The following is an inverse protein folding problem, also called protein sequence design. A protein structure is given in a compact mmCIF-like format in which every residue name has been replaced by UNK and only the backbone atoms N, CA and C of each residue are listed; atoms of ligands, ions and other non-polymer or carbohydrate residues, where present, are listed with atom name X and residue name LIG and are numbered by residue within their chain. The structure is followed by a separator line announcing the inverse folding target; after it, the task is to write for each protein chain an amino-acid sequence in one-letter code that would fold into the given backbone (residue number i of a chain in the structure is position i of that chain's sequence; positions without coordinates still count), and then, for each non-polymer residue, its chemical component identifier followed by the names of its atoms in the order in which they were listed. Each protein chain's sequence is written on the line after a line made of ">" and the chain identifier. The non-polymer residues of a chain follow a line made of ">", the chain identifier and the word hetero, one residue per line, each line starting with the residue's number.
data_IF_054646706169
#
_entry.id   IF_054646706169
#
_cell.length_a   1.000
_cell.length_b   1.000
_cell.length_c   1.000
_cell.angle_alpha   90.00
_cell.angle_beta   90.00
_cell.angle_gamma   90.00
#
_symmetry.space_group_name_H-M   'P 1'
#
loop_
_entity.id
_entity.type
_entity.pdbx_description
1 polymer ?
#
# COMPACT_ATOMS: atom_id res chain seq x y z
N UNK A 1 -6.64 3.25 22.09
CA UNK A 1 -7.48 2.86 20.53
C UNK A 1 -6.46 3.56 19.82
N UNK A 2 -5.39 4.64 19.91
CA UNK A 2 -4.50 4.98 19.09
C UNK A 2 -3.55 4.05 18.32
N UNK A 3 -3.13 2.95 19.72
CA UNK A 3 -2.02 2.07 19.52
C UNK A 3 -2.69 1.07 17.85
N UNK A 4 -3.46 0.86 18.07
CA UNK A 4 -4.61 -0.74 17.28
C UNK A 4 -4.30 0.28 16.02
N UNK A 5 -4.49 1.49 16.19
CA UNK A 5 -4.42 2.30 14.59
C UNK A 5 -2.95 2.58 13.73
N UNK A 6 -2.47 2.71 14.65
CA UNK A 6 -0.90 2.83 14.58
C UNK A 6 -0.02 0.94 14.00
N UNK A 7 -0.74 -0.04 14.55
CA UNK A 7 -0.50 -1.53 14.43
C UNK A 7 -1.35 -1.60 12.89
N UNK A 8 -2.00 -1.14 12.72
CA UNK A 8 -2.64 -1.30 11.27
C UNK A 8 -2.17 -1.06 10.35
N UNK A 9 -1.77 0.60 10.56
CA UNK A 9 -1.01 1.48 9.27
C UNK A 9 0.17 0.44 9.42
N UNK A 10 0.89 -0.04 10.61
CA UNK A 10 2.53 -0.24 10.46
C UNK A 10 1.75 -1.88 9.31
N UNK A 11 1.02 -2.36 9.49
CA UNK A 11 0.89 -3.65 9.08
C UNK A 11 0.34 -3.39 7.37
N UNK A 12 -0.48 -2.35 7.12
CA UNK A 12 -0.38 -2.48 5.53
C UNK A 12 0.86 -1.82 4.79
N UNK A 13 1.47 -0.47 5.94
CA UNK A 13 2.79 0.10 5.13
C UNK A 13 4.04 -1.36 5.49
N UNK A 14 3.76 -2.21 5.61
CA UNK A 14 5.13 -3.62 5.89
C UNK A 14 4.29 -4.21 4.49
N UNK A 15 2.84 -4.56 4.03
CA UNK A 15 2.43 -5.16 3.13
C UNK A 15 2.76 -4.58 1.78
N UNK A 16 2.24 -3.10 1.87
CA UNK A 16 2.73 -2.35 0.83
C UNK A 16 4.21 -2.84 0.26
N UNK A 17 4.99 -2.49 1.68
CA UNK A 17 6.08 -2.74 1.11
C UNK A 17 6.77 -4.14 0.46
N UNK A 18 6.17 -5.21 1.31
CA UNK A 18 6.07 -6.32 0.13
C UNK A 18 5.82 -6.41 -0.73
N UNK A 19 4.69 -5.63 -1.68
CA UNK A 19 4.35 -5.63 -2.95
C UNK A 19 5.38 -5.59 -3.83
N UNK A 20 6.08 -3.76 -2.92
CA UNK A 20 6.98 -3.41 -3.77
C UNK A 20 8.57 -4.14 -4.03
N UNK A 21 8.89 -4.98 -3.21
CA UNK A 21 9.83 -5.69 -2.79
C UNK A 21 9.53 -7.41 -4.23
N UNK A 22 8.31 -7.97 -4.26
CA UNK A 22 7.96 -8.87 -4.68
C UNK A 22 7.87 -8.31 -6.39
N UNK A 23 7.31 -6.89 -6.88
CA UNK A 23 7.74 -5.78 -8.16
C UNK A 23 8.87 -5.99 -8.28
N UNK A 24 9.61 -5.59 -7.20
CA UNK A 24 11.43 -5.42 -7.85
C UNK A 24 12.11 -6.92 -8.01
N UNK A 25 11.87 -7.86 -7.64
CA UNK A 25 12.10 -8.90 -7.79
C UNK A 25 11.56 -9.05 -9.20
N UNK A 26 10.28 -9.47 -9.36
CA UNK A 26 9.45 -9.24 -10.63
C UNK A 26 10.19 -8.80 -11.94
N UNK A 27 11.00 -7.74 -11.76
CA UNK A 27 11.50 -6.81 -12.52
C UNK A 27 12.64 -7.54 -13.01
N UNK A 28 13.61 -8.16 -12.42
CA UNK A 28 14.49 -8.84 -12.40
C UNK A 28 14.18 -10.40 -13.04
N UNK A 29 13.58 -11.07 -12.52
CA UNK A 29 12.96 -12.26 -13.28
C UNK A 29 12.90 -12.42 -14.39
N UNK A 30 11.78 -11.60 -14.61
CA UNK A 30 10.57 -11.81 -15.75
C UNK A 30 10.86 -10.71 -16.68
N UNK A 31 10.63 -9.08 -16.61
CA UNK A 31 11.24 -8.64 -17.13
C UNK A 31 12.59 -8.16 -17.94
N UNK A 32 13.71 -8.64 -17.39
CA UNK A 32 15.00 -8.25 -17.33
C UNK A 32 15.24 -9.59 -19.16
N UNK A 33 14.84 -10.76 -18.63
CA UNK A 33 15.20 -11.85 -19.49
C UNK A 33 14.91 -11.71 -20.73
N UNK A 34 13.44 -11.10 -20.58
CA UNK A 34 12.52 -11.07 -21.87
C UNK A 34 12.84 -9.76 -22.87
N UNK A 35 13.35 -8.82 -22.10
CA UNK A 35 14.00 -7.33 -22.52
C UNK A 35 15.35 -8.46 -23.84
N UNK A 36 16.31 -9.20 -22.99
CA UNK A 36 17.33 -9.71 -23.42
C UNK A 36 17.21 -10.19 -24.72
N UNK A 37 16.19 -11.01 -24.60
CA UNK A 37 15.55 -11.99 -25.75
C UNK A 37 15.19 -11.32 -26.85
N UNK A 38 14.72 -9.64 -26.60
CA UNK A 38 14.23 -9.31 -27.88
C UNK A 38 12.53 -9.81 -27.89
N UNK A 39 12.19 -10.02 -26.99
CA UNK A 39 10.23 -10.45 -27.00
C UNK A 39 9.78 -9.27 -26.66
N UNK A 40 9.71 -8.17 -27.45
CA UNK A 40 9.45 -6.75 -27.25
C UNK A 40 7.37 -6.98 -26.18
N UNK A 41 6.76 -7.67 -26.78
CA UNK A 41 5.26 -7.47 -26.24
C UNK A 41 4.91 -7.90 -25.10
N UNK A 42 5.95 -9.08 -25.09
CA UNK A 42 6.18 -9.87 -23.42
C UNK A 42 6.77 -9.07 -22.41
N UNK A 43 7.97 -7.99 -22.81
CA UNK A 43 8.33 -7.57 -21.95
C UNK A 43 7.12 -5.97 -21.46
N UNK A 44 7.05 -5.75 -22.85
CA UNK A 44 5.94 -4.17 -22.23
C UNK A 44 4.29 -5.02 -21.54
N UNK A 45 4.10 -6.17 -21.53
CA UNK A 45 3.34 -6.84 -20.49
C UNK A 45 3.63 -6.80 -19.39
N UNK A 46 5.16 -7.32 -18.95
CA UNK A 46 5.29 -7.22 -17.48
C UNK A 46 6.09 -5.62 -16.99
N UNK A 47 6.21 -4.46 -17.93
CA UNK A 47 6.24 -3.78 -17.87
C UNK A 47 5.23 -3.44 -17.26
N UNK A 48 3.92 -3.37 -18.06
CA UNK A 48 2.32 -2.93 -17.18
C UNK A 48 2.41 -3.20 -15.87
N UNK A 49 2.68 -4.70 -16.11
CA UNK A 49 2.31 -5.13 -14.58
C UNK A 49 3.08 -4.80 -13.40
N UNK A 50 4.57 -4.37 -13.60
CA UNK A 50 5.27 -3.31 -12.66
C UNK A 50 4.88 -2.41 -12.86
N UNK A 51 4.31 -1.76 -13.63
CA UNK A 51 3.87 0.09 -13.07
C UNK A 51 2.73 -0.15 -12.22
N UNK A 52 1.75 -1.09 -12.88
CA UNK A 52 0.89 -1.56 -11.88
C UNK A 52 0.96 -1.65 -10.22
N UNK A 53 1.54 -2.62 -10.04
CA UNK A 53 2.69 -2.99 -8.61
C UNK A 53 3.12 -2.27 -7.83
N UNK A 54 4.22 -1.90 -8.46
CA UNK A 54 5.21 -1.11 -7.92
C UNK A 54 4.46 0.34 -7.68
N UNK A 55 3.60 0.97 -8.71
CA UNK A 55 3.20 1.86 -8.10
C UNK A 55 2.19 1.71 -7.49
N UNK A 56 1.05 1.14 -7.18
CA UNK A 56 0.00 0.36 -6.24
C UNK A 56 0.88 0.33 -4.84
N UNK A 57 1.82 -0.39 -4.42
CA UNK A 57 2.64 -0.56 -3.83
C UNK A 57 3.38 0.68 -2.49
N UNK A 58 3.74 1.41 -3.83
CA UNK A 58 4.64 2.64 -3.21
C UNK A 58 3.47 3.65 -2.70
N UNK A 59 2.23 3.96 -3.98
CA UNK A 59 1.04 4.37 -3.15
C UNK A 59 0.50 4.05 -1.90
N UNK A 60 0.46 2.68 -1.60
CA UNK A 60 0.36 2.21 -0.38
C UNK A 60 0.88 2.69 0.80
N UNK A 61 2.61 1.94 0.70
CA UNK A 61 3.58 2.53 1.27
C UNK A 61 3.17 3.99 1.54
N UNK A 62 3.32 5.16 1.05
CA UNK A 62 2.78 6.57 0.96
C UNK A 62 1.71 6.58 1.86
N UNK A 63 0.34 6.22 1.79
CA UNK A 63 -0.68 6.10 2.34
C UNK A 63 -0.69 5.63 3.63
N UNK A 64 0.18 5.03 3.97
CA UNK A 64 0.28 4.32 5.14
C UNK A 64 1.41 5.02 6.57
N UNK A 65 2.60 5.36 6.25
CA UNK A 65 3.61 6.07 6.85
C UNK A 65 3.50 7.10 6.76
N UNK A 66 3.62 7.74 5.99
CA UNK A 66 2.66 9.41 6.01
C UNK A 66 2.02 9.87 5.03
N UNK A 67 0.70 10.39 5.28
CA UNK A 67 0.24 10.51 4.04
C UNK A 67 0.47 11.92 3.33
N UNK A 68 1.25 11.70 1.70
CA UNK A 68 1.50 12.40 0.92
C UNK A 68 0.49 13.42 0.84
N UNK A 69 0.19 14.62 0.40
CA UNK A 69 -0.26 15.56 -0.12
C UNK A 69 -0.78 15.04 -1.45
N UNK A 70 0.40 14.54 -2.42
CA UNK A 70 0.03 14.32 -3.66
C UNK A 70 -1.09 13.30 -3.78
N UNK A 71 -0.86 12.15 -2.62
CA UNK A 71 -1.89 10.56 -2.83
C UNK A 71 -3.30 10.80 -2.48
N UNK A 72 -3.45 12.02 -1.01
CA UNK A 72 -4.47 12.19 -0.76
C UNK A 72 -6.02 13.24 -2.19
N UNK A 73 -4.88 14.24 -2.85
CA UNK A 73 -5.24 15.04 -3.94
C UNK A 73 -5.74 13.69 -5.28
N UNK A 74 -4.92 13.44 -5.48
CA UNK A 74 -5.39 12.66 -6.73
C UNK A 74 -5.73 10.82 -6.39
N UNK A 75 -5.72 9.94 -5.18
CA UNK A 75 -6.17 9.21 -4.95
C UNK A 75 -6.90 8.94 -3.39
N UNK A 76 -8.36 9.78 -3.63
CA UNK A 76 -9.14 10.13 -2.30
C UNK A 76 -9.19 8.75 -1.60
N UNK A 77 -9.57 7.89 -2.44
CA UNK A 77 -9.46 6.66 -2.03
C UNK A 77 -8.64 5.77 -1.00
N UNK A 78 -7.53 6.14 -1.47
CA UNK A 78 -6.34 5.56 -0.35
C UNK A 78 -6.56 6.17 1.11
N UNK A 79 -6.89 7.47 1.54
CA UNK A 79 -7.13 8.15 2.52
C UNK A 79 -8.03 7.09 3.64
N UNK A 80 -8.96 6.57 2.72
CA UNK A 80 -9.95 5.87 3.62
C UNK A 80 -9.37 3.96 4.12
N UNK A 81 -9.97 3.71 5.08
CA UNK A 81 -9.64 2.58 5.37
C UNK A 81 -9.94 1.50 4.61
N UNK A 82 -11.15 1.42 4.10
CA UNK A 82 -12.42 0.87 2.77
C UNK A 82 -11.27 0.68 1.80
N UNK A 83 -11.25 1.73 1.08
CA UNK A 83 -10.38 2.33 -0.09
C UNK A 83 -9.14 1.17 0.09
N UNK A 84 -8.16 1.28 0.73
CA UNK A 84 -6.87 0.59 1.17
C UNK A 84 -7.33 -0.59 1.40
N UNK A 85 -7.94 -1.30 2.27
CA UNK A 85 -8.60 -2.76 2.16
C UNK A 85 -8.79 -3.57 0.87
N UNK A 86 -9.38 -2.89 -0.03
CA UNK A 86 -9.87 -2.88 -1.08
C UNK A 86 -8.66 -3.06 -1.62
N UNK A 87 -7.66 -2.58 -1.50
CA UNK A 87 -6.12 -2.41 -2.89
C UNK A 87 -5.75 -3.65 -2.14
N UNK A 88 -5.53 -3.59 -0.50
CA UNK A 88 -4.89 -5.03 -0.71
C UNK A 88 -5.70 -6.35 -0.84
N UNK A 89 -7.12 -6.64 -1.00
CA UNK A 89 -7.63 -7.55 -1.39
C UNK A 89 -6.86 -8.34 -2.97
N UNK A 90 -7.31 -6.75 -4.28
CA UNK A 90 -6.86 -6.69 -5.42
C UNK A 90 -5.35 -7.33 -5.50
N UNK A 91 -4.74 -6.60 -4.76
CA UNK A 91 -3.18 -7.21 -4.66
C UNK A 91 -2.84 -8.16 -4.42
N UNK A 92 -3.48 -8.70 -3.11
CA UNK A 92 -3.41 -9.97 -3.08
C UNK A 92 -3.97 -10.67 -3.84
N UNK A 93 -4.76 -10.85 -4.01
CA UNK A 93 -5.38 -12.49 -4.96
C UNK A 93 -4.89 -11.79 -6.91
N UNK A 94 -4.20 -10.38 -6.85
CA UNK A 94 -3.54 -10.90 -7.80
C UNK A 94 -2.36 -11.53 -8.30
N UNK A 95 -1.29 -11.20 -7.01
CA UNK A 95 0.13 -11.67 -6.73
C UNK A 95 -0.30 -13.24 -6.61
N UNK A 96 -1.17 -13.68 -5.86
CA UNK A 96 -1.66 -15.53 -5.50
C UNK A 96 -1.83 -15.76 -6.89
N UNK A 97 -2.58 -15.32 -7.68
CA UNK A 97 -2.93 -15.60 -8.97
C UNK A 97 -1.98 -15.51 -10.14
N UNK A 98 -1.20 -15.28 -10.11
CA UNK A 98 0.19 -15.28 -10.89
C UNK A 98 0.98 -16.20 -11.22
N UNK A 99 0.92 -16.54 -12.75
CA UNK A 99 1.64 -17.76 -12.93
C UNK A 99 3.21 -17.87 -12.88
N UNK A 100 3.96 -18.33 -11.47
CA UNK A 100 5.42 -18.34 -11.66
C UNK A 100 5.88 -19.68 -12.02
N UNK A 101 6.92 -19.50 -12.75
CA UNK A 101 7.94 -20.67 -13.48
C UNK A 101 8.54 -21.50 -12.26
N UNK A 102 9.10 -21.12 -10.96
CA UNK A 102 9.62 -21.37 -10.04
C UNK A 102 8.92 -21.80 -8.93
N UNK A 103 8.90 -22.75 -8.38
CA UNK A 103 8.67 -22.97 -7.14
C UNK A 103 8.65 -22.03 -6.14
N UNK A 104 9.40 -21.50 -5.71
CA UNK A 104 10.21 -20.75 -4.70
C UNK A 104 9.70 -19.25 -4.88
N UNK A 105 9.55 -18.99 -6.15
CA UNK A 105 8.75 -17.93 -6.33
C UNK A 105 7.04 -17.30 -6.28
N UNK A 106 6.16 -18.69 -6.45
CA UNK A 106 5.31 -18.96 -6.51
C UNK A 106 5.16 -19.26 -4.81
N UNK A 107 5.81 -19.97 -3.65
CA UNK A 107 5.51 -19.76 -2.70
C UNK A 107 5.90 -18.34 -1.84
N UNK A 108 6.55 -17.87 -2.52
CA UNK A 108 6.84 -16.38 -2.15
C UNK A 108 5.69 -15.26 -2.37
N UNK A 109 4.73 -15.72 -3.47
CA UNK A 109 3.96 -14.64 -4.16
C UNK A 109 2.87 -15.47 -3.05
N UNK A 110 2.18 -16.23 -3.15
CA UNK A 110 1.72 -16.87 -2.27
C UNK A 110 1.30 -16.16 -0.45
N UNK A 111 2.87 -16.00 -0.14
CA UNK A 111 3.20 -15.77 0.90
C UNK A 111 2.63 -14.26 1.11
N UNK A 112 3.53 -13.53 0.41
CA UNK A 112 3.27 -11.88 -0.26
C UNK A 112 1.53 -11.60 -0.33
N UNK A 113 1.00 -12.32 -0.73
CA UNK A 113 -0.40 -12.27 -1.40
C UNK A 113 -1.75 -12.85 -0.21
N UNK A 114 -1.08 -13.99 0.45
CA UNK A 114 -1.69 -14.26 1.95
C UNK A 114 -1.80 -13.11 3.09
N UNK A 115 -0.68 -11.96 2.86
CA UNK A 115 -0.34 -11.23 4.22
C UNK A 115 -0.84 -10.13 3.69
N UNK A 116 -1.33 -9.84 2.38
CA UNK A 116 -2.31 -8.59 2.18
C UNK A 116 -3.52 -9.08 2.19
N UNK A 117 -4.30 -10.18 1.82
CA UNK A 117 -5.63 -10.40 2.27
C UNK A 117 -5.78 -10.78 3.81
N UNK A 118 -4.81 -11.16 4.38
CA UNK A 118 -4.82 -11.07 6.58
C UNK A 118 -5.02 -9.59 6.83
N UNK A 119 -4.38 -8.38 5.84
CA UNK A 119 -4.49 -7.54 6.56
C UNK A 119 -5.30 -6.69 6.00
N UNK A 120 -5.78 -6.44 4.67
CA UNK A 120 -7.05 -6.30 4.27
C UNK A 120 -8.05 -6.52 4.58
N UNK A 121 -8.39 -7.78 5.44
CA UNK A 121 -9.03 -8.54 6.05
C UNK A 121 -9.37 -8.14 7.57
N UNK A 122 -8.30 -7.50 7.89
CA UNK A 122 -8.30 -6.97 9.40
C UNK A 122 -8.68 -5.72 9.36
N UNK A 123 -8.25 -5.00 8.15
CA UNK A 123 -8.87 -3.37 7.98
C UNK A 123 -9.93 -3.44 7.49
N UNK A 124 -10.88 -3.98 7.05
CA UNK A 124 -12.22 -4.39 6.92
C UNK A 124 -12.88 -4.18 8.23
N UNK A 125 -12.56 -5.23 8.55
CA UNK A 125 -13.55 -5.66 10.01
C UNK A 125 -13.25 -4.41 11.45
N UNK A 126 -11.91 -3.92 11.09
CA UNK A 126 -12.17 -2.40 11.78
C UNK A 126 -12.94 -1.16 11.06
N UNK A 127 -12.85 -1.23 9.89
CA UNK A 127 -13.38 -0.27 8.96
C UNK A 127 -15.28 -0.44 9.48
N UNK A 128 -15.65 -1.41 9.39
CA UNK A 128 -17.06 -1.39 10.01
C UNK A 128 -17.51 -1.17 11.77
N UNK A 129 -16.95 -1.54 12.02
CA UNK A 129 -16.64 -1.67 13.98
C UNK A 129 -16.55 -0.06 13.61
N UNK A 130 -15.68 0.76 13.50
CA UNK A 130 -15.85 1.96 12.93
C UNK A 130 -17.17 2.89 12.67
N UNK A 131 -17.24 2.08 11.56
CA UNK A 131 -19.00 2.88 11.12
C UNK A 131 -20.31 2.36 11.86
N UNK A 132 -19.74 1.75 12.80
CA UNK A 132 -21.16 1.43 13.97
C UNK A 132 -21.05 2.41 15.12
N UNK A 133 -20.02 3.01 15.71
CA UNK A 133 -19.89 3.87 16.34
C UNK A 133 -20.81 5.15 15.86
N UNK A 134 -20.98 6.13 16.99
CA UNK A 134 -22.54 7.76 16.92
C UNK A 134 -21.17 8.18 16.27
N UNK A 135 -22.14 9.05 15.48
CA UNK A 135 -21.46 10.22 14.28
C UNK A 135 -20.49 11.13 15.06
N UNK A 136 -20.93 11.50 16.83
CA UNK A 136 -20.25 12.39 17.37
C UNK A 136 -18.65 12.16 17.73
N UNK A 137 -18.42 10.11 17.61
CA UNK A 137 -17.48 9.69 18.01
C UNK A 137 -16.85 9.89 16.57
N UNK A 138 -17.21 9.73 15.32
CA UNK A 138 -16.62 9.28 14.24
C UNK A 138 -16.09 10.86 13.75
N UNK A 139 -16.44 12.34 13.86
CA UNK A 139 -15.95 13.39 14.12
C UNK A 139 -14.66 13.62 14.68
N UNK A 140 -14.94 13.32 15.69
CA UNK A 140 -13.78 13.42 16.79
C UNK A 140 -12.36 12.54 16.01
N UNK A 141 -12.16 11.77 15.92
CA UNK A 141 -11.25 10.73 14.97
C UNK A 141 -11.05 11.09 13.85
N UNK A 142 -11.73 11.84 12.70
CA UNK A 142 -11.94 12.58 11.56
C UNK A 142 -11.17 13.48 11.78
N UNK A 143 -11.46 14.73 12.44
CA UNK A 143 -10.87 15.97 12.73
C UNK A 143 -9.48 15.47 13.40
N UNK A 144 -8.64 14.48 14.61
CA UNK A 144 -7.39 13.97 15.08
C UNK A 144 -6.63 13.88 13.88
N UNK A 145 -7.22 12.68 12.89
CA UNK A 145 -6.53 12.44 11.71
C UNK A 145 -6.12 13.72 10.60
N UNK A 146 -7.04 14.49 10.64
CA UNK A 146 -6.66 15.63 9.82
C UNK A 146 -5.46 16.43 10.44
N UNK A 147 -5.75 16.86 11.95
CA UNK A 147 -5.20 17.66 12.88
C UNK A 147 -3.88 16.87 12.66
N UNK A 148 -3.56 15.75 12.61
CA UNK A 148 -1.68 14.50 12.87
C UNK A 148 -1.24 14.93 11.54
N UNK A 149 -1.71 15.36 10.17
CA UNK A 149 -1.91 15.44 9.22
C UNK A 149 -0.91 17.17 8.99
N UNK A 150 -1.33 18.25 9.74
CA UNK A 150 -1.53 19.50 9.27
C UNK A 150 -0.78 20.00 10.28
N UNK A 151 0.60 19.24 10.86
CA UNK A 151 1.18 20.03 11.93
C UNK A 151 2.00 20.92 11.09
N UNK A 152 2.24 22.24 11.29
CA UNK A 152 3.20 23.24 10.57
C UNK A 152 4.65 22.44 10.87
N UNK A 153 5.11 22.07 9.86
CA UNK A 153 6.98 22.11 9.64
C UNK A 153 7.14 23.04 10.52
N UNK A 154 7.91 23.03 11.52
CA UNK A 154 8.87 24.21 11.93
C UNK A 154 9.97 24.76 10.73
N UNK A 155 9.26 25.95 10.13
CA UNK A 155 10.00 26.80 8.97
C UNK A 155 11.50 27.13 9.61
N UNK A 156 12.39 26.73 8.71
CA UNK A 156 13.63 26.83 9.17
C UNK A 156 14.17 28.23 9.48
N UNK A 157 13.63 29.18 9.26
CA UNK A 157 13.97 30.23 10.02
C UNK A 157 13.92 30.14 11.44
N UNK A 158 13.66 29.80 12.10
CA UNK A 158 14.02 29.70 13.54
C UNK A 158 15.41 28.97 13.50
N UNK A 159 16.26 28.19 13.01
CA UNK A 159 17.28 27.51 13.28
C UNK A 159 18.54 28.46 13.00
N UNK A 160 18.27 29.75 12.05
CA UNK A 160 19.65 30.80 11.87
C UNK A 160 20.25 31.93 13.26
N UNK A 161 19.34 31.84 14.30
CA UNK A 161 19.87 32.88 15.31
C UNK A 161 20.26 32.53 16.37
N UNK A 162 21.04 31.18 16.40
CA UNK A 162 21.88 31.25 18.09
C UNK A 162 23.09 29.90 17.55
#
# INVERSE_FOLDING_TARGET
>A
MRSSQALLRLAGGGASALVVLACTLYFFVDLLPHVAAGNFLRALHFTAECVLLGGAGVAGVLAEIRPHPWVSENFPYLTRLSGRSCLYIFLGMYVIGRRERSAWGRSFDIFVGVVCLAVATAAMVFARRLSSLPPQLQESLGREMHAASTQPQPTMEQMSTS
#
